data_IF_792938329708
#
_entry.id   IF_792938329708
#
_cell.length_a   1.000
_cell.length_b   1.000
_cell.length_c   1.000
_cell.angle_alpha   90.00
_cell.angle_beta   90.00
_cell.angle_gamma   90.00
#
_symmetry.space_group_name_H-M   'P 1'
#
loop_
_entity.id
_entity.type
_entity.pdbx_description
1 polymer ?
#
# COMPACT_ATOMS: atom_id res chain seq x y z
N UNK A 1 7.58 22.82 -1.11
CA UNK A 1 6.45 23.87 -0.52
C UNK A 1 5.49 23.74 -1.40
N UNK A 2 4.48 22.90 -1.63
CA UNK A 2 3.42 23.38 -3.01
C UNK A 2 2.44 24.18 -2.45
N UNK A 3 1.53 25.19 -2.72
CA UNK A 3 0.13 25.89 -3.11
C UNK A 3 -0.47 25.45 -2.75
N UNK A 4 -1.08 23.84 -3.61
CA UNK A 4 -1.81 22.90 -3.55
C UNK A 4 -1.13 21.69 -3.08
N UNK A 5 -2.38 20.96 -2.86
CA UNK A 5 -2.36 19.34 -2.37
C UNK A 5 -1.60 18.85 -3.15
N UNK A 6 0.19 18.13 -2.57
CA UNK A 6 0.90 17.50 -3.99
C UNK A 6 -0.03 15.85 -4.16
N UNK A 7 0.28 15.39 -5.44
CA UNK A 7 0.00 14.05 -5.68
C UNK A 7 1.07 13.39 -6.59
N UNK A 8 0.84 11.82 -6.59
CA UNK A 8 2.26 11.30 -7.52
C UNK A 8 3.26 10.88 -6.60
N UNK A 9 4.17 10.26 -7.44
CA UNK A 9 5.30 9.68 -6.58
C UNK A 9 6.29 11.25 -6.04
N UNK A 10 6.89 11.06 -4.68
CA UNK A 10 7.68 11.79 -4.05
C UNK A 10 7.13 13.02 -3.89
N UNK A 11 5.52 12.95 -3.57
CA UNK A 11 4.56 14.50 -3.88
C UNK A 11 5.15 14.89 -2.41
N UNK A 12 5.27 14.82 -1.43
CA UNK A 12 5.86 14.96 0.19
C UNK A 12 6.80 15.32 -0.17
N UNK A 13 7.82 14.85 -0.97
CA UNK A 13 9.16 15.52 -1.10
C UNK A 13 9.89 17.31 -1.14
N UNK A 14 10.20 17.75 0.09
CA UNK A 14 11.05 19.23 -0.19
C UNK A 14 11.60 19.28 -1.65
N UNK A 15 11.04 20.23 -2.12
CA UNK A 15 11.69 20.89 -3.29
C UNK A 15 13.61 21.55 -2.65
N UNK A 16 14.32 21.50 -3.34
CA UNK A 16 15.79 22.14 -3.23
C UNK A 16 15.42 23.70 -2.60
N UNK A 17 15.02 24.74 -3.00
CA UNK A 17 14.55 25.88 -2.36
C UNK A 17 13.97 25.57 -0.73
N UNK A 18 12.82 24.78 -0.83
CA UNK A 18 12.75 25.00 0.56
C UNK A 18 13.64 24.80 2.04
N UNK A 19 14.65 23.32 0.89
CA UNK A 19 15.59 22.68 1.63
C UNK A 19 16.67 23.74 2.01
N UNK A 20 17.22 24.52 1.10
CA UNK A 20 17.79 25.65 1.19
C UNK A 20 17.70 26.86 2.12
N UNK A 21 15.90 27.16 2.21
CA UNK A 21 15.16 28.18 2.94
C UNK A 21 15.61 27.49 4.74
N UNK A 22 15.28 26.48 4.94
CA UNK A 22 15.37 25.61 6.13
C UNK A 22 16.39 25.60 6.66
N UNK A 23 17.63 25.49 6.03
CA UNK A 23 18.79 25.33 5.90
C UNK A 23 19.47 26.74 6.35
N UNK A 24 19.26 27.74 5.63
CA UNK A 24 19.64 29.37 5.82
C UNK A 24 18.34 29.56 7.05
N UNK A 25 17.93 29.18 7.83
CA UNK A 25 16.57 29.79 8.47
C UNK A 25 17.49 28.90 10.04
N UNK A 26 17.96 27.65 9.74
CA UNK A 26 18.26 26.95 11.09
C UNK A 26 19.97 27.95 11.45
N UNK A 27 20.67 28.25 10.46
CA UNK A 27 22.32 28.48 10.18
C UNK A 27 22.31 29.82 11.43
N UNK A 28 21.10 30.75 11.54
CA UNK A 28 20.68 32.01 12.05
C UNK A 28 20.41 31.82 13.55
N UNK A 29 20.18 30.16 13.90
CA UNK A 29 20.30 29.69 14.99
C UNK A 29 18.58 29.81 15.97
N UNK A 30 17.53 29.49 15.59
CA UNK A 30 16.57 29.71 16.78
C UNK A 30 16.70 28.68 17.65
N UNK A 31 16.50 29.02 19.02
CA UNK A 31 17.20 28.52 20.21
C UNK A 31 15.94 28.28 20.86
N UNK A 32 14.87 28.47 20.35
CA UNK A 32 13.36 27.61 20.78
C UNK A 32 13.55 26.12 20.26
N UNK A 33 14.28 25.70 19.82
CA UNK A 33 14.00 24.50 18.80
C UNK A 33 15.58 23.29 19.11
N UNK A 34 16.17 24.27 20.19
CA UNK A 34 17.47 23.05 20.28
C UNK A 34 17.34 22.33 21.52
N UNK A 35 16.29 23.24 22.94
CA UNK A 35 16.17 22.12 23.75
C UNK A 35 15.31 20.71 23.41
N UNK A 36 16.18 19.82 23.81
CA UNK A 36 14.87 18.46 23.68
C UNK A 36 13.36 18.39 24.00
N UNK A 37 12.87 18.10 23.45
CA UNK A 37 11.37 17.90 23.94
C UNK A 37 11.13 17.91 25.43
N UNK A 38 10.28 18.29 25.86
CA UNK A 38 10.14 18.15 27.62
C UNK A 38 9.19 17.12 28.04
N UNK A 39 9.12 16.04 27.41
CA UNK A 39 7.56 15.16 27.58
C UNK A 39 8.40 13.68 26.71
N UNK A 40 7.49 12.35 27.61
CA UNK A 40 7.68 11.05 26.58
C UNK A 40 6.74 11.02 25.65
N UNK A 41 6.99 11.55 24.48
CA UNK A 41 5.86 11.32 23.24
C UNK A 41 5.27 10.38 23.19
N UNK A 42 4.43 9.35 24.16
CA UNK A 42 3.64 8.53 23.95
C UNK A 42 3.01 8.22 22.68
N UNK A 43 2.56 9.13 21.81
CA UNK A 43 2.09 9.23 20.35
C UNK A 43 2.96 8.56 19.41
N UNK A 44 4.50 8.79 19.18
CA UNK A 44 5.15 8.27 18.69
C UNK A 44 5.27 6.80 18.94
N UNK A 45 5.07 6.29 19.95
CA UNK A 45 5.06 4.98 20.19
C UNK A 45 4.50 4.01 19.42
N UNK A 46 3.45 4.11 19.13
CA UNK A 46 2.19 4.06 18.66
C UNK A 46 2.19 3.41 17.13
N UNK A 47 3.10 4.48 16.34
CA UNK A 47 3.66 4.48 15.19
C UNK A 47 4.64 3.90 14.79
N UNK A 48 5.86 3.77 15.73
CA UNK A 48 7.22 3.47 16.14
C UNK A 48 7.75 2.16 15.25
N UNK A 49 6.20 1.40 15.36
CA UNK A 49 6.46 -0.90 14.99
C UNK A 49 5.52 -0.12 13.59
N UNK A 50 4.65 0.17 13.01
CA UNK A 50 4.00 -0.29 11.80
C UNK A 50 3.82 1.18 11.05
N UNK A 51 3.84 0.74 9.51
CA UNK A 51 3.69 1.77 9.17
C UNK A 51 2.25 2.69 8.72
N UNK A 52 1.99 3.74 8.99
CA UNK A 52 0.57 3.98 8.91
C UNK A 52 -0.91 3.78 7.94
N UNK A 53 -0.37 3.66 7.02
CA UNK A 53 -1.23 2.49 5.88
C UNK A 53 -1.60 1.53 6.32
N UNK A 54 -0.63 0.48 7.10
CA UNK A 54 -0.80 -0.73 7.43
C UNK A 54 -1.76 -0.43 8.65
N UNK A 55 -1.93 0.01 9.45
CA UNK A 55 -3.32 0.45 10.39
C UNK A 55 -4.08 0.92 10.11
N UNK A 56 -4.33 1.95 9.20
CA UNK A 56 -5.29 2.45 8.57
C UNK A 56 -4.83 2.53 7.32
N UNK A 57 -6.02 1.70 6.56
CA UNK A 57 -6.51 0.72 5.20
C UNK A 57 -6.64 1.72 4.64
N UNK A 58 -6.64 1.65 2.98
CA UNK A 58 -7.67 2.33 1.99
C UNK A 58 -8.91 2.89 2.00
N UNK A 59 -10.04 2.02 2.47
CA UNK A 59 -11.08 2.11 2.54
C UNK A 59 -11.42 2.61 3.91
N UNK A 60 -10.32 2.73 5.04
CA UNK A 60 -10.82 3.52 5.97
C UNK A 60 -10.55 5.29 5.68
N UNK A 61 -9.50 5.27 4.89
CA UNK A 61 -8.40 6.51 4.33
C UNK A 61 -9.97 7.27 3.74
N UNK A 62 -10.49 6.27 2.45
CA UNK A 62 -11.47 6.86 1.87
C UNK A 62 -12.81 7.21 2.45
N UNK A 63 -12.87 6.58 3.61
CA UNK A 63 -14.44 6.81 4.74
C UNK A 63 -13.94 8.55 5.68
N UNK A 64 -12.48 8.24 5.94
CA UNK A 64 -12.17 9.79 6.78
C UNK A 64 -11.94 10.56 5.71
N UNK A 65 -12.17 10.65 4.08
CA UNK A 65 -11.91 11.96 3.18
C UNK A 65 -12.95 11.93 3.00
N UNK A 66 -13.98 11.16 2.91
CA UNK A 66 -15.39 11.50 2.26
C UNK A 66 -16.64 10.92 2.78
N UNK A 67 -16.37 10.32 3.83
CA UNK A 67 -17.32 10.02 4.51
C UNK A 67 -17.97 8.49 4.69
N UNK A 68 -19.06 8.10 5.52
CA UNK A 68 -19.31 6.34 5.71
C UNK A 68 -20.20 6.41 4.10
N UNK A 69 -19.78 4.99 3.86
CA UNK A 69 -20.12 3.93 2.88
C UNK A 69 -19.16 4.39 1.78
N UNK A 70 -18.23 5.10 1.72
CA UNK A 70 -17.16 5.64 0.73
C UNK A 70 -15.98 4.40 1.28
N UNK A 71 -15.41 3.73 -0.22
CA UNK A 71 -14.25 3.04 0.15
C UNK A 71 -13.19 3.06 -1.06
N UNK A 72 -12.35 2.25 -1.12
CA UNK A 72 -10.85 1.95 -2.33
C UNK A 72 -11.71 2.03 -2.93
N UNK A 73 -11.39 2.48 -4.29
CA UNK A 73 -11.82 2.26 -5.87
C UNK A 73 -10.67 1.00 -6.46
N UNK A 74 -11.65 -0.38 -7.03
CA UNK A 74 -11.05 -0.86 -7.66
C UNK A 74 -10.35 -1.42 -8.71
N UNK A 75 -10.32 -0.12 -9.19
CA UNK A 75 -10.20 0.20 -10.60
C UNK A 75 -8.11 0.92 -10.11
N UNK A 76 -8.29 1.33 -9.44
CA UNK A 76 -6.77 2.37 -9.24
C UNK A 76 -6.18 1.55 -7.92
N UNK A 77 -6.40 0.31 -7.55
CA UNK A 77 -5.95 -0.12 -6.32
C UNK A 77 -4.06 0.09 -6.84
N UNK A 78 -3.38 0.06 -7.84
CA UNK A 78 -2.68 -0.15 -7.98
C UNK A 78 -1.96 1.42 -7.48
N UNK A 79 -2.23 2.61 -8.46
CA UNK A 79 -2.34 3.87 -7.99
C UNK A 79 -1.59 4.29 -6.89
N UNK A 80 -0.57 4.43 -6.43
CA UNK A 80 -0.13 5.09 -4.94
C UNK A 80 -0.27 6.75 -5.61
N UNK A 81 0.31 7.16 -6.68
CA UNK A 81 0.08 8.45 -6.70
C UNK A 81 -1.05 9.47 -6.24
N UNK A 82 -2.34 8.80 -6.02
CA UNK A 82 -3.35 9.76 -5.50
C UNK A 82 -4.49 8.67 -4.94
N UNK A 83 -5.11 8.73 -4.03
CA UNK A 83 -5.78 8.07 -3.50
C UNK A 83 -7.29 8.08 -4.42
N UNK A 84 -7.65 7.19 -4.57
CA UNK A 84 -9.20 6.98 -5.38
C UNK A 84 -10.25 6.45 -4.79
N UNK A 85 -11.24 7.18 -4.02
CA UNK A 85 -12.50 6.60 -3.44
C UNK A 85 -13.97 6.38 -4.37
N UNK A 86 -14.55 5.19 -3.99
CA UNK A 86 -16.14 5.57 -4.48
C UNK A 86 -16.71 4.79 -3.72
N UNK A 87 -18.49 5.10 -3.54
CA UNK A 87 -18.98 4.76 -3.05
C UNK A 87 -20.15 3.95 -3.55
N UNK A 88 -20.05 4.07 -4.85
CA UNK A 88 -20.98 3.16 -6.19
C UNK A 88 -20.00 1.82 -6.94
N UNK A 89 -18.39 1.90 -6.40
CA UNK A 89 -18.19 0.83 -7.37
C UNK A 89 -17.49 1.53 -9.09
N UNK A 90 -18.32 2.84 -9.64
CA UNK A 90 -17.62 2.88 -10.96
C UNK A 90 -17.17 3.76 -11.20
N UNK A 91 -17.58 4.84 -10.01
CA UNK A 91 -17.12 6.41 -9.92
C UNK A 91 -15.81 6.62 -8.94
N UNK A 92 -14.89 6.65 -9.70
CA UNK A 92 -13.34 7.45 -8.55
C UNK A 92 -13.28 8.32 -8.18
N UNK A 93 -13.25 9.26 -7.15
CA UNK A 93 -13.00 10.38 -7.15
C UNK A 93 -11.75 10.70 -6.13
N UNK A 94 -10.78 11.72 -6.12
CA UNK A 94 -9.60 11.57 -5.56
C UNK A 94 -9.22 13.61 -5.36
N UNK A 95 -8.99 13.57 -3.85
CA UNK A 95 -8.29 14.90 -3.54
C UNK A 95 -6.98 14.50 -3.71
N UNK A 96 -6.15 14.19 -5.08
CA UNK A 96 -4.66 14.03 -5.45
C UNK A 96 -3.81 13.78 -4.41
N UNK A 97 -4.16 13.53 -3.21
CA UNK A 97 -3.23 13.04 -2.23
C UNK A 97 -3.10 11.77 -1.93
N UNK A 98 -1.93 11.42 -2.42
CA UNK A 98 -1.31 9.68 -2.00
C UNK A 98 -1.90 8.78 -0.67
N UNK A 99 -2.45 7.98 -1.31
CA UNK A 99 -2.47 6.88 0.16
C UNK A 99 -1.02 6.70 0.89
N UNK A 100 -1.37 6.58 2.32
CA UNK A 100 -0.47 6.76 3.48
C UNK A 100 0.46 5.42 2.95
N UNK A 101 1.59 6.05 3.61
CA UNK A 101 2.41 4.79 3.32
C UNK A 101 2.54 3.54 3.64
N UNK A 102 2.56 2.75 3.17
CA UNK A 102 2.09 0.56 3.74
C UNK A 102 0.51 0.44 3.50
N UNK A 103 -0.11 1.11 2.87
CA UNK A 103 -1.67 1.33 1.84
C UNK A 103 -1.24 0.27 1.09
N UNK A 104 -1.66 -1.26 1.01
CA UNK A 104 -1.65 -2.43 0.02
C UNK A 104 -1.97 -2.11 -1.10
N UNK A 105 -1.64 -1.86 -2.40
CA UNK A 105 -1.64 -1.70 -3.50
C UNK A 105 -1.32 -2.93 -4.34
N UNK A 106 -0.78 -3.86 -4.19
CA UNK A 106 -1.33 -5.26 -4.89
C UNK A 106 -0.74 -6.46 -3.73
N UNK A 107 -0.84 -7.97 -4.33
CA UNK A 107 -0.58 -8.72 -3.39
C UNK A 107 0.80 -8.43 -3.32
N UNK A 108 1.77 -8.58 -2.45
CA UNK A 108 2.39 -8.18 -1.23
C UNK A 108 3.16 -6.95 -1.74
N UNK A 109 2.81 -6.40 -2.08
CA UNK A 109 3.35 -4.73 -2.32
C UNK A 109 2.41 -3.45 -1.51
N UNK A 110 3.29 -2.29 -1.37
CA UNK A 110 2.59 -1.32 -0.47
C UNK A 110 2.93 -0.40 -0.71
N UNK A 111 2.61 1.10 -0.97
CA UNK A 111 2.42 2.06 -1.23
C UNK A 111 3.56 2.68 -0.27
N UNK A 112 4.99 2.85 -1.04
CA UNK A 112 5.89 3.71 -0.17
C UNK A 112 6.47 4.82 -1.19
N UNK A 113 6.25 6.42 -0.45
CA UNK A 113 6.41 7.63 -1.03
C UNK A 113 5.58 7.86 -2.95
N UNK A 114 4.65 7.04 -2.84
CA UNK A 114 3.96 7.60 -3.85
C UNK A 114 3.78 6.25 -4.90
N UNK A 115 4.90 5.48 -4.51
CA UNK A 115 4.82 4.25 -5.42
C UNK A 115 4.49 2.30 -4.85
N UNK A 116 4.05 1.93 -5.91
CA UNK A 116 3.55 0.77 -5.23
C UNK A 116 4.83 -0.23 -5.71
N UNK A 117 5.56 -0.70 -4.09
CA UNK A 117 6.83 -1.21 -4.36
C UNK A 117 6.09 -2.63 -3.16
N UNK A 118 7.58 -3.67 -3.72
CA UNK A 118 7.66 -4.94 -3.37
C UNK A 118 7.28 -4.56 -1.15
N UNK A 119 6.62 -4.85 -0.48
CA UNK A 119 6.55 -5.14 0.92
C UNK A 119 7.80 -5.15 1.89
N UNK A 120 8.54 -6.08 1.12
CA UNK A 120 9.65 -7.11 1.66
C UNK A 120 9.39 -7.80 2.72
N UNK A 121 8.28 -8.66 2.49
CA UNK A 121 7.59 -10.06 2.62
C UNK A 121 8.82 -11.03 2.20
N UNK A 122 9.30 -12.06 2.86
CA UNK A 122 10.29 -12.80 2.05
C UNK A 122 9.38 -13.70 1.01
N UNK A 123 10.03 -14.15 -0.09
CA UNK A 123 9.46 -15.04 -1.05
C UNK A 123 9.44 -16.17 -0.69
N UNK A 124 8.46 -17.14 -0.48
CA UNK A 124 9.07 -18.55 -0.25
C UNK A 124 8.44 -19.29 -1.53
N UNK A 125 9.27 -20.36 -2.17
CA UNK A 125 8.74 -21.04 -3.35
C UNK A 125 7.94 -21.42 -3.32
N UNK A 126 7.24 -21.58 -4.18
CA UNK A 126 5.88 -22.71 -4.63
C UNK A 126 6.65 -24.18 -4.48
N UNK A 127 5.59 -24.62 -3.85
CA UNK A 127 6.22 -26.39 -3.55
C UNK A 127 4.89 -27.39 -4.42
N UNK A 128 4.45 -27.97 -5.24
CA UNK A 128 3.75 -29.03 -5.00
C UNK A 128 3.01 -29.34 -4.28
N UNK A 129 1.14 -29.61 -3.86
CA UNK A 129 0.79 -30.66 -3.31
C UNK A 129 1.32 -32.00 -4.04
N UNK A 130 0.87 -33.55 -2.82
CA UNK A 130 0.80 -34.65 -3.89
C UNK A 130 -0.34 -34.38 -4.59
N UNK A 131 -0.01 -35.52 -5.56
CA UNK A 131 -1.14 -35.64 -7.06
C UNK A 131 -2.43 -36.43 -6.18
N UNK A 132 -3.74 -35.94 -6.84
CA UNK A 132 -5.12 -36.80 -6.27
C UNK A 132 -5.05 -37.80 -6.36
N UNK A 133 -5.51 -38.26 -5.38
CA UNK A 133 -5.35 -40.00 -4.79
C UNK A 133 -5.89 -40.51 -5.74
N UNK A 134 -7.07 -39.88 -6.65
CA UNK A 134 -7.56 -40.56 -7.22
C UNK A 134 -7.24 -39.80 -8.54
N UNK A 135 -7.66 -40.87 -9.78
CA UNK A 135 -7.51 -40.46 -11.32
C UNK A 135 -8.58 -40.15 -11.64
N UNK A 136 -9.15 -38.61 -12.49
CA UNK A 136 -10.01 -38.65 -12.72
C UNK A 136 -10.98 -39.93 -13.92
N UNK A 137 -11.89 -40.49 -14.13
CA UNK A 137 -12.28 -41.51 -14.90
C UNK A 137 -11.46 -41.04 -16.32
N UNK A 138 -11.36 -42.75 -16.86
CA UNK A 138 -11.31 -42.23 -18.58
C UNK A 138 -12.15 -41.47 -19.29
N UNK A 139 -11.47 -40.40 -20.40
CA UNK A 139 -12.78 -39.75 -20.73
C UNK A 139 -13.62 -40.91 -21.61
N UNK A 140 -12.94 -41.99 -22.51
CA UNK A 140 -13.85 -42.94 -23.19
C UNK A 140 -13.53 -44.17 -22.77
N UNK A 141 -14.31 -45.32 -23.14
CA UNK A 141 -14.58 -46.52 -23.07
C UNK A 141 -14.04 -47.24 -23.93
N UNK A 142 -14.10 -46.88 -25.13
CA UNK A 142 -13.03 -47.52 -26.44
C UNK A 142 -12.25 -46.37 -27.45
N UNK A 143 -11.13 -46.92 -28.27
CA UNK A 143 -10.93 -45.93 -29.25
C UNK A 143 -9.72 -44.75 -28.28
N UNK A 144 -9.10 -45.16 -27.54
CA UNK A 144 -8.39 -43.96 -26.72
C UNK A 144 -8.96 -43.09 -25.80
N UNK A 145 -8.67 -42.85 -24.80
CA UNK A 145 -9.01 -41.79 -24.08
C UNK A 145 -8.18 -41.43 -23.20
N UNK A 146 -8.05 -40.67 -22.62
CA UNK A 146 -7.35 -39.62 -21.51
C UNK A 146 -7.74 -39.38 -20.44
N UNK A 147 -6.95 -40.07 -19.59
CA UNK A 147 -7.52 -39.63 -17.90
C UNK A 147 -5.87 -38.91 -17.08
N UNK A 148 -6.54 -38.09 -16.12
CA UNK A 148 -5.73 -36.89 -15.69
C UNK A 148 -6.26 -37.02 -14.16
N UNK A 149 -4.86 -36.66 -13.49
CA UNK A 149 -4.82 -36.59 -12.17
C UNK A 149 -4.62 -34.93 -11.87
N UNK A 150 -4.77 -34.17 -10.92
CA UNK A 150 -4.14 -32.29 -10.54
C UNK A 150 -3.86 -32.47 -8.98
N UNK A 151 -2.49 -31.67 -9.37
CA UNK A 151 -1.72 -31.12 -8.25
C UNK A 151 -2.02 -29.48 -8.01
N UNK A 152 -2.30 -29.21 -7.03
CA UNK A 152 -1.86 -27.53 -7.02
C UNK A 152 -0.08 -27.05 -6.09
N UNK A 153 -0.62 -25.91 -6.63
CA UNK A 153 0.89 -25.23 -5.78
C UNK A 153 0.53 -24.35 -4.10
N UNK A 154 -0.26 -25.98 -3.55
CA UNK A 154 -0.31 -25.24 -2.47
C UNK A 154 1.20 -26.19 -1.15
N UNK A 155 2.17 -26.10 -1.76
CA UNK A 155 3.08 -25.66 -0.38
C UNK A 155 3.71 -24.83 -1.06
N UNK A 156 4.63 -23.94 -0.76
CA UNK A 156 5.78 -24.12 0.40
C UNK A 156 4.89 -24.49 1.63
#
# INVERSE_FOLDING_TARGET
>A
MSTSVPGGPWALKWSPCSRDRIQALLSTSPQCLLDGAKGKATYLRAFKRRMPGVSVNADEQCEMQYGKGFRHCPHTQSDCGSLHCTSNGYSCLSKVAPPLDGTRCAPRRWCISGECVDDGTTKTDGGWSPWSRQWVGCTRTCGGGIQWRKRTCTRP
#
